data_IF_924204143599
#
_entry.id   IF_924204143599
#
_cell.length_a   1.000
_cell.length_b   1.000
_cell.length_c   1.000
_cell.angle_alpha   90.00
_cell.angle_beta   90.00
_cell.angle_gamma   90.00
#
_symmetry.space_group_name_H-M   'P 1'
#
loop_
_entity.id
_entity.type
_entity.pdbx_description
1 polymer ?
#
# COMPACT_ATOMS: atom_id res chain seq x y z
N UNK A 1 10.12 -9.44 -3.52
CA UNK A 1 10.50 -7.88 -4.08
C UNK A 1 9.31 -6.95 -4.85
N UNK A 2 9.68 -5.98 -4.79
CA UNK A 2 8.86 -5.41 -5.14
C UNK A 2 10.01 -4.24 -5.41
N UNK A 3 10.29 -3.54 -7.22
CA UNK A 3 10.80 -2.53 -7.86
C UNK A 3 9.97 -1.38 -8.14
N UNK A 4 10.33 0.33 -7.60
CA UNK A 4 9.59 1.10 -7.54
C UNK A 4 10.17 1.84 -8.76
N UNK A 5 10.02 2.55 -10.29
CA UNK A 5 10.49 4.09 -10.35
C UNK A 5 9.37 5.15 -10.28
N UNK A 6 9.98 6.21 -10.95
CA UNK A 6 8.97 7.06 -10.62
C UNK A 6 8.44 7.91 -9.73
N UNK A 7 7.72 9.27 -9.31
CA UNK A 7 7.00 10.05 -8.25
C UNK A 7 6.47 8.89 -7.50
N UNK A 8 7.32 8.50 -6.38
CA UNK A 8 7.04 7.38 -5.19
C UNK A 8 7.27 8.76 -4.46
N UNK A 9 7.91 9.03 -3.89
CA UNK A 9 8.42 10.15 -2.85
C UNK A 9 8.46 11.61 -3.60
N UNK A 10 7.04 12.25 -2.47
CA UNK A 10 7.19 13.72 -2.91
C UNK A 10 7.56 14.63 -2.03
N UNK A 11 7.57 14.28 -0.68
CA UNK A 11 8.96 14.63 0.24
C UNK A 11 9.35 13.77 1.31
N UNK A 12 10.82 14.11 2.12
CA UNK A 12 11.54 13.08 1.95
C UNK A 12 11.99 13.74 3.72
N UNK A 13 12.18 12.74 4.99
CA UNK A 13 12.87 13.26 6.05
C UNK A 13 14.10 13.74 5.85
N UNK A 14 14.32 14.35 5.25
CA UNK A 14 15.54 15.15 4.88
C UNK A 14 16.52 15.30 3.62
N UNK A 15 15.71 14.15 2.62
CA UNK A 15 16.09 14.43 1.46
C UNK A 15 14.73 15.01 0.66
N UNK A 16 15.18 16.43 -0.14
CA UNK A 16 13.56 16.88 -1.21
C UNK A 16 13.65 15.94 -2.44
N UNK A 17 12.21 15.31 -1.92
CA UNK A 17 11.83 14.29 -2.44
C UNK A 17 12.23 14.08 -4.22
N UNK A 18 13.12 13.54 -3.99
CA UNK A 18 13.89 13.15 -5.65
C UNK A 18 12.87 11.67 -6.30
N UNK A 19 12.32 11.98 -7.43
CA UNK A 19 11.41 10.90 -8.20
C UNK A 19 12.99 10.11 -8.25
N UNK A 20 11.88 8.48 -8.15
CA UNK A 20 13.21 7.37 -8.33
C UNK A 20 13.41 7.62 -10.21
N UNK A 21 14.35 8.36 -10.36
CA UNK A 21 14.59 8.09 -11.90
C UNK A 21 15.08 6.53 -12.63
N UNK A 22 15.27 5.59 -11.55
CA UNK A 22 15.41 4.24 -12.37
C UNK A 22 15.33 3.07 -10.98
N UNK A 23 14.77 2.12 -11.13
CA UNK A 23 14.16 1.19 -10.29
C UNK A 23 14.99 0.88 -9.20
N UNK A 24 14.21 1.12 -8.20
CA UNK A 24 15.44 1.09 -6.85
C UNK A 24 13.75 0.00 -5.84
N UNK A 25 14.62 -0.90 -5.55
CA UNK A 25 14.27 -1.48 -4.45
C UNK A 25 13.09 -0.83 -3.15
N UNK A 26 12.49 -1.84 -2.47
CA UNK A 26 11.47 -1.08 -1.55
C UNK A 26 11.93 -2.02 -0.76
N UNK A 27 12.88 -1.39 0.09
CA UNK A 27 13.25 -1.94 1.31
C UNK A 27 12.31 -2.90 2.58
N UNK A 28 11.39 -1.62 3.00
CA UNK A 28 10.18 -1.73 3.59
C UNK A 28 9.13 -2.86 3.45
N UNK A 29 9.53 -3.73 2.24
CA UNK A 29 8.69 -4.56 1.84
C UNK A 29 8.84 -5.83 0.89
N UNK A 30 10.50 -5.84 0.90
CA UNK A 30 11.23 -6.88 0.77
C UNK A 30 10.86 -8.45 1.23
N UNK A 31 10.59 -8.40 2.53
CA UNK A 31 9.98 -9.94 3.14
C UNK A 31 9.03 -9.92 2.93
N UNK A 32 8.10 -9.12 1.68
CA UNK A 32 6.76 -9.99 1.49
C UNK A 32 6.80 -10.08 -0.06
N UNK A 33 6.16 -11.07 -0.29
CA UNK A 33 6.10 -12.44 -2.02
C UNK A 33 4.61 -11.03 -2.36
N UNK A 34 5.02 -10.10 -2.87
CA UNK A 34 3.98 -9.31 -3.63
C UNK A 34 3.04 -9.98 -4.91
N UNK A 35 1.85 -10.09 -5.05
CA UNK A 35 0.90 -10.99 -5.73
C UNK A 35 0.56 -9.49 -6.86
N UNK A 36 0.17 -8.54 -6.10
CA UNK A 36 -0.43 -7.46 -7.17
C UNK A 36 0.11 -6.54 -6.41
N UNK A 37 0.41 -5.12 -7.42
CA UNK A 37 0.70 -4.17 -6.47
C UNK A 37 0.09 -2.72 -7.79
N UNK A 38 -0.93 -1.92 -7.45
CA UNK A 38 -1.53 -0.60 -8.08
C UNK A 38 -0.73 0.43 -6.98
N UNK A 39 -0.88 1.49 -8.32
CA UNK A 39 -0.48 2.75 -8.07
C UNK A 39 -1.46 3.92 -9.06
N UNK A 40 -1.33 4.70 -8.17
CA UNK A 40 -2.63 5.99 -8.68
C UNK A 40 -1.53 7.59 -8.34
N UNK A 41 -2.19 8.79 -8.33
CA UNK A 41 -1.49 9.38 -8.47
C UNK A 41 -0.85 9.68 -7.27
N UNK A 42 -1.14 9.67 -6.17
CA UNK A 42 -0.01 9.90 -4.40
C UNK A 42 -0.43 8.70 -3.61
N UNK A 43 -1.25 7.66 -4.32
CA UNK A 43 -1.32 6.39 -3.84
C UNK A 43 -1.03 5.07 -4.36
N UNK A 44 -0.36 4.12 -3.30
CA UNK A 44 0.29 2.95 -3.23
C UNK A 44 -0.25 1.69 -2.99
N UNK A 45 -0.26 1.06 -3.29
CA UNK A 45 -1.07 -0.40 -2.71
C UNK A 45 -0.42 -1.67 -3.46
N UNK A 46 0.15 -2.46 -2.44
CA UNK A 46 0.77 -4.01 -2.97
C UNK A 46 -0.02 -5.12 -2.06
N UNK A 47 -0.17 -6.02 -2.65
CA UNK A 47 -1.05 -7.24 -1.85
C UNK A 47 -0.15 -8.31 -1.75
N UNK A 48 0.20 -9.03 -0.94
CA UNK A 48 0.47 -10.22 -0.49
C UNK A 48 0.07 -11.15 0.22
N UNK A 49 0.74 -11.99 0.56
CA UNK A 49 -0.17 -13.33 1.76
C UNK A 49 0.41 -12.62 2.72
N UNK A 50 -0.60 -13.06 3.67
CA UNK A 50 -0.47 -13.06 5.19
C UNK A 50 0.47 -14.59 5.66
N UNK A 51 1.27 -14.66 6.22
CA UNK A 51 2.07 -15.67 6.58
C UNK A 51 1.65 -15.79 8.15
N UNK A 52 1.79 -15.00 9.18
CA UNK A 52 1.34 -14.93 10.33
C UNK A 52 0.00 -15.09 10.09
N UNK A 53 -1.31 -14.40 9.88
CA UNK A 53 -2.56 -14.22 9.67
C UNK A 53 -3.65 -15.91 9.03
N UNK A 54 -2.79 -15.73 8.18
CA UNK A 54 -3.66 -16.52 6.96
C UNK A 54 -3.96 -15.35 6.43
N UNK A 55 -4.19 -15.12 4.97
CA UNK A 55 -4.97 -14.63 3.72
C UNK A 55 -4.38 -13.64 3.34
N UNK A 56 -4.66 -12.54 3.35
CA UNK A 56 -4.51 -11.00 2.31
C UNK A 56 -3.81 -10.47 3.04
N UNK A 57 -2.48 -9.57 2.70
CA UNK A 57 -2.17 -8.41 3.63
C UNK A 57 -1.91 -7.41 2.55
N UNK A 58 -2.70 -6.48 2.78
CA UNK A 58 -2.90 -5.50 1.95
C UNK A 58 -1.87 -4.19 2.37
N UNK A 59 -0.90 -3.71 1.66
CA UNK A 59 0.02 -2.56 2.59
C UNK A 59 -0.24 -1.14 1.40
N UNK A 60 -0.29 -0.65 2.34
CA UNK A 60 -0.88 0.88 1.61
C UNK A 60 0.33 2.35 1.88
N UNK A 61 0.70 2.89 1.32
CA UNK A 61 1.39 4.34 1.54
C UNK A 61 0.88 5.28 0.29
N UNK A 62 1.35 6.35 0.54
CA UNK A 62 1.04 7.46 -0.87
C UNK A 62 1.61 9.20 0.36
N UNK A 63 1.90 9.81 -0.55
CA UNK A 63 2.38 10.78 0.46
C UNK A 63 1.43 11.97 -0.48
N UNK A 64 1.10 13.33 0.52
CA UNK A 64 -0.16 14.11 0.31
C UNK A 64 -1.33 13.71 -0.47
N UNK A 65 -1.89 12.25 0.25
CA UNK A 65 -2.79 11.35 0.42
C UNK A 65 -4.14 12.21 1.16
N UNK A 66 -5.21 13.43 0.90
CA UNK A 66 -6.18 14.38 1.60
C UNK A 66 -7.32 14.05 1.86
N UNK A 67 -8.22 12.56 1.28
CA UNK A 67 -9.24 12.82 1.19
C UNK A 67 -9.37 11.32 2.09
N UNK A 68 -8.54 10.78 2.52
CA UNK A 68 -8.55 9.28 3.08
C UNK A 68 -8.67 7.49 2.12
N UNK A 69 -7.78 8.51 1.24
CA UNK A 69 -7.37 7.45 0.19
C UNK A 69 -6.55 5.94 0.03
N UNK A 70 -6.10 6.37 1.18
CA UNK A 70 -5.41 4.95 1.82
C UNK A 70 -5.96 4.26 2.52
N UNK A 71 -7.53 4.37 2.87
CA UNK A 71 -8.35 3.65 3.62
C UNK A 71 -7.62 3.16 4.93
N UNK A 72 -6.97 4.12 5.57
CA UNK A 72 -6.22 3.44 6.91
C UNK A 72 -7.01 3.42 7.97
N UNK A 73 -8.43 4.10 7.84
CA UNK A 73 -9.23 4.56 9.11
C UNK A 73 -9.52 6.02 9.31
N UNK A 74 -11.01 6.17 10.10
CA UNK A 74 -11.43 7.81 10.00
C UNK A 74 -10.42 8.43 10.77
N UNK A 75 -9.46 7.84 11.78
CA UNK A 75 -8.52 8.90 13.03
C UNK A 75 -7.36 8.67 12.53
N UNK A 76 -6.80 8.03 11.67
CA UNK A 76 -5.74 7.39 11.20
C UNK A 76 -5.02 8.80 10.10
N UNK A 77 -3.88 8.96 10.21
CA UNK A 77 -3.28 9.56 9.18
C UNK A 77 -3.40 9.77 7.32
N UNK A 78 -4.09 10.70 7.06
CA UNK A 78 -4.65 10.61 5.65
C UNK A 78 -3.56 10.41 4.41
N UNK A 79 -2.16 10.27 5.47
CA UNK A 79 -1.06 10.07 4.19
C UNK A 79 -0.27 9.09 4.97
N UNK A 80 0.48 8.25 4.42
CA UNK A 80 1.84 7.47 4.95
C UNK A 80 3.16 7.14 3.75
N UNK A 81 4.31 7.64 4.39
CA UNK A 81 5.47 7.96 4.04
C UNK A 81 5.98 6.76 3.84
N UNK A 82 5.56 5.86 4.50
CA UNK A 82 6.03 4.82 4.61
C UNK A 82 5.22 3.39 4.19
N UNK A 83 4.85 2.22 3.24
CA UNK A 83 4.48 1.40 3.46
C UNK A 83 4.08 1.00 4.62
N UNK A 84 2.71 0.83 5.01
CA UNK A 84 2.59 0.01 6.26
C UNK A 84 1.08 -0.86 5.63
N UNK A 85 0.74 -1.78 7.14
CA UNK A 85 -0.36 -2.57 6.81
C UNK A 85 -1.58 -1.65 6.92
N UNK A 86 -2.44 -1.98 5.82
CA UNK A 86 -3.62 -1.40 5.91
C UNK A 86 -4.73 -2.61 6.93
N UNK A 87 -5.05 -1.60 8.38
CA UNK A 87 -5.73 -2.25 9.51
C UNK A 87 -7.08 -2.59 9.72
N UNK A 88 -7.94 -1.76 8.98
CA UNK A 88 -9.10 -1.64 8.45
C UNK A 88 -9.33 -3.29 7.56
N UNK A 89 -8.55 -3.41 6.32
CA UNK A 89 -8.73 -4.51 5.75
C UNK A 89 -8.17 -5.73 6.29
N UNK A 90 -7.85 -5.33 7.43
CA UNK A 90 -7.38 -7.19 8.22
C UNK A 90 -8.55 -8.41 8.18
N UNK A 91 -8.32 -9.87 7.56
CA UNK A 91 -9.56 -10.73 7.70
C UNK A 91 -10.03 -10.53 6.41
N UNK A 92 -10.20 -9.61 5.61
CA UNK A 92 -10.84 -9.60 4.20
C UNK A 92 -9.80 -10.31 3.06
N UNK A 93 -10.34 -11.09 2.40
CA UNK A 93 -9.46 -11.24 1.29
C UNK A 93 -9.59 -10.81 -0.24
N UNK A 94 -8.66 -10.06 0.18
CA UNK A 94 -8.24 -8.66 -1.05
C UNK A 94 -7.89 -9.50 -2.16
N UNK A 95 -8.70 -9.43 -3.24
CA UNK A 95 -7.80 -10.37 -4.62
C UNK A 95 -7.64 -9.04 -6.05
N UNK A 96 -8.03 -8.22 -5.79
CA UNK A 96 -8.00 -6.96 -6.60
C UNK A 96 -7.64 -5.87 -5.90
N UNK A 97 -7.03 -4.79 -6.24
CA UNK A 97 -7.17 -3.17 -6.01
C UNK A 97 -6.80 -2.76 -7.21
N UNK A 98 -7.67 -1.17 -7.41
CA UNK A 98 -7.59 -0.32 -8.31
C UNK A 98 -7.38 0.95 -8.09
N UNK A 99 -6.39 2.16 -8.65
CA UNK A 99 -6.42 3.29 -7.56
C UNK A 99 -7.13 4.00 -8.14
N UNK A 100 -7.22 5.04 -7.24
CA UNK A 100 -9.06 5.71 -6.79
C UNK A 100 -9.34 4.97 -5.48
N UNK A 101 -9.13 3.73 -5.45
CA UNK A 101 -9.13 3.08 -4.05
C UNK A 101 -10.53 2.00 -3.93
N UNK A 102 -10.80 1.26 -5.06
CA UNK A 102 -11.67 0.29 -5.54
C UNK A 102 -10.83 -0.99 -4.62
N UNK A 103 -11.51 -1.87 -3.58
CA UNK A 103 -10.74 -2.91 -3.06
C UNK A 103 -11.94 -3.82 -3.43
N UNK A 104 -11.86 -5.09 -3.86
CA UNK A 104 -12.78 -6.14 -3.99
C UNK A 104 -12.22 -7.62 -3.32
N UNK A 105 -12.84 -8.04 -2.39
CA UNK A 105 -12.58 -9.10 -1.48
C UNK A 105 -13.55 -9.92 -1.21
N UNK A 106 -13.38 -11.12 -0.27
CA UNK A 106 -14.54 -11.63 -0.15
C UNK A 106 -14.19 -11.78 1.48
N UNK A 107 -14.94 -11.90 2.21
CA UNK A 107 -14.69 -12.30 3.97
C UNK A 107 -15.50 -14.10 4.33
N UNK A 108 -13.89 -14.76 4.29
CA UNK A 108 -14.48 -16.43 4.91
C UNK A 108 -15.22 -16.46 5.79
N UNK A 109 -15.20 -15.61 6.85
CA UNK A 109 -15.43 -15.65 8.08
C UNK A 109 -17.03 -15.83 8.54
N UNK A 110 -17.97 -14.78 7.13
CA UNK A 110 -18.97 -14.90 6.94
C UNK A 110 -19.94 -15.73 6.92
N UNK A 111 -19.40 -17.25 6.83
CA UNK A 111 -19.96 -18.86 6.43
C UNK A 111 -20.72 -19.18 7.89
#
# INVERSE_FOLDING_TARGET
MCYVAGKWKNTGDGSAGQPYSTFRLLQEIMGCKIRHACSGGVTHFALAPDEEEGGVKTVACGQNAANGELGLGPEEPKSATKPQRNQPLVGINVFESVSFSLFLGDNDTAR
#
